data_IF_819003041340
#
_entry.id   IF_819003041340
#
_cell.length_a   1.000
_cell.length_b   1.000
_cell.length_c   1.000
_cell.angle_alpha   90.00
_cell.angle_beta   90.00
_cell.angle_gamma   90.00
#
_symmetry.space_group_name_H-M   'P 1'
#
loop_
_entity.id
_entity.type
_entity.pdbx_description
1 polymer ?
#
# COMPACT_ATOMS: atom_id res chain seq x y z
N UNK A 1 55.66 26.89 -37.93
CA UNK A 1 55.32 26.73 -36.79
C UNK A 1 53.74 26.27 -37.27
N UNK A 2 53.50 24.71 -36.75
CA UNK A 2 51.90 24.55 -37.95
C UNK A 2 50.86 24.98 -36.78
N UNK A 3 49.82 25.91 -36.45
CA UNK A 3 48.92 26.04 -35.74
C UNK A 3 48.31 24.79 -35.76
N UNK A 4 47.87 23.30 -34.78
CA UNK A 4 46.49 22.96 -34.83
C UNK A 4 45.39 23.39 -34.50
N UNK A 5 44.17 23.72 -35.80
CA UNK A 5 43.20 24.48 -35.13
C UNK A 5 42.59 23.58 -34.40
N UNK A 6 42.28 24.02 -33.50
CA UNK A 6 41.02 23.52 -32.47
C UNK A 6 39.78 23.42 -33.01
N UNK A 7 39.27 22.80 -33.75
CA UNK A 7 37.73 22.64 -33.91
C UNK A 7 36.86 22.30 -32.89
N UNK A 8 36.37 23.59 -32.68
CA UNK A 8 35.13 24.24 -31.54
C UNK A 8 34.12 23.48 -32.36
N UNK A 9 33.86 22.06 -32.19
CA UNK A 9 32.46 21.66 -33.20
C UNK A 9 31.23 21.88 -32.03
N UNK A 10 30.48 23.36 -31.93
CA UNK A 10 29.41 23.15 -31.27
C UNK A 10 28.27 22.03 -31.64
N UNK A 11 27.47 21.56 -30.76
CA UNK A 11 26.62 20.78 -30.78
C UNK A 11 25.57 21.52 -31.84
N UNK A 12 24.77 20.93 -32.77
CA UNK A 12 24.03 20.88 -34.11
C UNK A 12 22.50 21.26 -32.82
N UNK A 13 21.57 21.83 -33.78
CA UNK A 13 20.61 22.12 -32.93
C UNK A 13 19.57 20.84 -33.32
N UNK A 14 19.86 19.95 -34.26
CA UNK A 14 19.46 18.34 -33.96
C UNK A 14 19.82 17.65 -32.90
N UNK A 15 21.26 17.58 -32.38
CA UNK A 15 21.71 16.74 -32.01
C UNK A 15 21.07 17.13 -30.33
N UNK A 16 20.70 18.60 -29.74
CA UNK A 16 20.26 19.04 -28.92
C UNK A 16 18.92 18.56 -28.50
N UNK A 17 18.06 18.55 -29.85
CA UNK A 17 16.53 18.26 -29.42
C UNK A 17 16.60 17.12 -29.61
N UNK A 18 17.41 15.70 -29.98
CA UNK A 18 17.58 14.57 -29.79
C UNK A 18 17.77 13.83 -28.37
N UNK A 19 18.93 14.64 -27.85
CA UNK A 19 18.86 14.09 -26.81
C UNK A 19 18.08 15.09 -25.55
N UNK A 20 17.77 15.36 -25.55
CA UNK A 20 16.52 16.11 -25.09
C UNK A 20 15.21 15.55 -25.18
N UNK A 21 14.50 15.30 -25.95
CA UNK A 21 13.77 14.19 -26.23
C UNK A 21 13.65 12.72 -25.57
N UNK A 22 15.17 12.26 -25.80
CA UNK A 22 16.03 11.18 -25.29
C UNK A 22 15.86 10.98 -23.58
N UNK A 23 16.08 12.10 -22.62
CA UNK A 23 15.95 12.36 -21.37
C UNK A 23 14.56 12.54 -20.84
N UNK A 24 13.49 13.01 -21.52
CA UNK A 24 12.09 13.61 -21.30
C UNK A 24 11.63 11.85 -21.47
N UNK A 25 11.57 11.13 -22.33
CA UNK A 25 11.32 9.81 -22.43
C UNK A 25 12.04 8.77 -21.17
N UNK A 26 13.22 8.77 -20.72
CA UNK A 26 13.50 8.32 -19.76
C UNK A 26 12.64 8.67 -18.25
N UNK A 27 12.82 9.90 -18.41
CA UNK A 27 12.51 10.61 -16.91
C UNK A 27 10.74 10.32 -16.99
N UNK A 28 9.48 9.91 -18.05
CA UNK A 28 8.24 9.72 -17.54
C UNK A 28 8.28 7.97 -17.47
N UNK A 29 9.56 7.17 -18.17
CA UNK A 29 9.62 6.04 -18.08
C UNK A 29 10.11 5.69 -16.37
N UNK A 30 10.81 6.45 -16.00
CA UNK A 30 11.22 6.28 -14.54
C UNK A 30 10.01 6.10 -13.49
N UNK A 31 9.05 7.34 -13.25
CA UNK A 31 8.22 7.55 -12.85
C UNK A 31 7.06 6.88 -12.74
N UNK A 32 7.18 6.01 -13.97
CA UNK A 32 5.65 5.06 -14.10
C UNK A 32 6.33 4.24 -13.41
N UNK A 33 7.87 3.34 -13.44
CA UNK A 33 7.49 2.52 -12.41
C UNK A 33 8.07 2.87 -10.84
N UNK A 34 8.79 3.98 -10.59
CA UNK A 34 8.55 4.22 -8.86
C UNK A 34 7.47 4.24 -8.53
N UNK A 35 6.05 4.80 -9.44
CA UNK A 35 4.85 5.08 -8.88
C UNK A 35 3.95 3.25 -8.70
N UNK A 36 4.30 2.52 -9.69
CA UNK A 36 4.11 1.32 -9.73
C UNK A 36 4.43 0.40 -8.30
N UNK A 37 5.78 0.60 -8.31
CA UNK A 37 6.10 0.08 -7.32
C UNK A 37 6.21 0.67 -6.03
N UNK A 38 5.60 1.84 -5.85
CA UNK A 38 5.50 1.67 -4.94
C UNK A 38 3.78 1.74 -4.41
N UNK A 39 3.14 1.80 -5.28
CA UNK A 39 1.76 0.64 -4.85
C UNK A 39 1.87 -0.38 -4.66
N UNK A 40 2.90 -1.13 -5.06
CA UNK A 40 2.81 -2.35 -5.17
C UNK A 40 3.55 -2.77 -3.49
N UNK A 41 4.65 -2.39 -2.87
CA UNK A 41 4.91 -2.22 -1.77
C UNK A 41 3.98 -1.82 -0.81
N UNK A 42 2.95 -1.00 -0.68
CA UNK A 42 2.11 -0.41 -0.20
C UNK A 42 1.67 -1.38 0.20
N UNK A 43 0.61 -2.42 -0.91
CA UNK A 43 -0.31 -3.62 -1.18
C UNK A 43 0.24 -4.21 -0.41
N UNK A 44 1.49 -4.80 -0.62
CA UNK A 44 1.71 -6.29 0.12
C UNK A 44 2.25 -6.15 1.33
N UNK A 45 2.57 -4.53 1.86
CA UNK A 45 2.84 -4.56 3.32
C UNK A 45 1.46 -4.41 3.71
N UNK A 46 0.40 -3.84 3.45
CA UNK A 46 -0.97 -4.03 4.11
C UNK A 46 -1.54 -5.33 4.17
N UNK A 47 -0.98 -6.07 3.24
CA UNK A 47 -1.49 -7.48 2.98
C UNK A 47 -0.69 -8.39 4.27
N UNK A 48 0.14 -8.25 4.23
CA UNK A 48 1.27 -8.76 5.29
C UNK A 48 0.48 -8.80 7.28
N UNK A 49 0.51 -6.83 7.09
CA UNK A 49 0.04 -6.76 8.25
C UNK A 49 -1.59 -7.82 8.57
N UNK A 50 -2.45 -7.32 7.47
CA UNK A 50 -4.00 -7.99 7.51
C UNK A 50 -3.56 -9.47 7.87
N UNK A 51 -2.86 -10.14 7.10
CA UNK A 51 -2.61 -11.82 7.64
C UNK A 51 -2.19 -11.82 8.87
N UNK A 52 -1.15 -10.81 9.07
CA UNK A 52 -1.25 -11.24 11.07
C UNK A 52 -2.05 -10.56 11.86
N UNK A 53 -2.72 -9.68 11.31
CA UNK A 53 -4.17 -9.42 12.31
C UNK A 53 -5.23 -10.55 12.45
N UNK A 54 -5.44 -11.29 11.11
CA UNK A 54 -6.21 -12.22 11.10
C UNK A 54 -5.49 -13.43 11.84
N UNK A 55 -4.56 -13.91 11.71
CA UNK A 55 -3.51 -15.14 12.87
C UNK A 55 -4.11 -14.66 14.02
N UNK A 56 -3.96 -13.51 14.55
CA UNK A 56 -4.13 -13.12 15.88
C UNK A 56 -5.51 -12.94 16.35
N UNK A 57 -6.66 -12.80 15.71
CA UNK A 57 -7.65 -12.43 16.36
C UNK A 57 -8.37 -14.01 15.80
N UNK A 58 -7.83 -14.95 15.20
CA UNK A 58 -8.18 -16.27 15.11
C UNK A 58 -7.70 -17.31 16.30
N UNK A 59 -6.47 -16.74 17.14
CA UNK A 59 -6.62 -17.18 18.14
C UNK A 59 -6.97 -16.65 19.54
N UNK A 60 -7.95 -15.36 19.16
CA UNK A 60 -8.99 -15.30 19.99
C UNK A 60 -10.23 -15.68 19.94
N UNK A 61 -11.02 -16.34 19.21
CA UNK A 61 -11.98 -17.11 18.15
C UNK A 61 -12.02 -18.53 18.65
N UNK A 62 -10.50 -18.88 18.82
CA UNK A 62 -10.42 -20.31 19.01
C UNK A 62 -10.39 -20.56 20.35
N UNK A 63 -10.09 -19.31 21.33
CA UNK A 63 -10.19 -20.17 22.74
C UNK A 63 -11.24 -19.11 23.45
N UNK A 64 -12.02 -18.59 22.67
CA UNK A 64 -13.59 -18.37 23.26
C UNK A 64 -14.54 -18.19 22.46
N UNK A 65 -15.70 -18.27 22.78
CA UNK A 65 -17.08 -18.31 22.33
C UNK A 65 -17.41 -16.49 21.56
N UNK A 66 -16.53 -16.05 21.16
CA UNK A 66 -16.84 -15.07 20.38
C UNK A 66 -17.51 -14.14 19.42
N UNK A 67 -18.89 -14.29 19.94
CA UNK A 67 -20.27 -14.02 19.13
C UNK A 67 -19.43 -12.69 18.02
N UNK A 68 -18.93 -11.31 18.53
CA UNK A 68 -19.18 -10.11 17.90
C UNK A 68 -17.17 -10.30 17.76
N UNK A 69 -16.91 -9.77 17.13
CA UNK A 69 -15.57 -9.29 16.61
C UNK A 69 -15.62 -7.98 15.88
N UNK A 70 -14.90 -7.47 16.11
CA UNK A 70 -14.93 -5.92 15.54
C UNK A 70 -13.67 -5.32 16.10
N UNK A 71 -12.81 -4.34 15.53
CA UNK A 71 -11.87 -3.15 15.51
C UNK A 71 -11.66 -3.20 17.04
N UNK A 72 -12.62 -2.93 17.84
CA UNK A 72 -12.75 -2.65 19.40
C UNK A 72 -11.91 -3.84 20.48
N UNK A 73 -12.74 -4.79 20.06
CA UNK A 73 -12.11 -5.93 20.81
C UNK A 73 -10.89 -6.13 20.54
N UNK A 74 -10.64 -6.44 19.10
CA UNK A 74 -9.03 -6.17 18.31
C UNK A 74 -7.76 -5.53 19.61
N UNK A 75 -8.14 -4.35 19.30
CA UNK A 75 -7.25 -3.14 19.69
C UNK A 75 -7.39 -3.73 21.83
N UNK A 76 -8.38 -4.45 22.32
CA UNK A 76 -8.47 -4.49 23.52
C UNK A 76 -7.84 -5.43 23.94
N UNK A 77 -7.39 -6.27 22.88
CA UNK A 77 -6.95 -7.49 22.84
C UNK A 77 -5.38 -6.91 22.47
N UNK A 78 -5.07 -6.23 22.22
CA UNK A 78 -3.43 -5.32 21.67
C UNK A 78 -2.91 -6.21 20.31
N UNK A 79 -4.45 -6.75 19.27
CA UNK A 79 -3.43 -6.93 18.22
C UNK A 79 -3.28 -6.29 17.47
N UNK A 80 -4.30 -5.35 17.34
CA UNK A 80 -4.44 -3.46 16.48
C UNK A 80 -4.16 -2.52 17.06
N UNK A 81 -3.24 -1.45 16.60
CA UNK A 81 -3.05 -0.15 17.48
C UNK A 81 -4.39 0.74 17.40
N UNK A 82 -5.12 0.87 18.95
CA UNK A 82 -6.22 1.62 19.49
C UNK A 82 -5.97 3.08 18.54
N UNK A 83 -5.05 3.25 18.02
CA UNK A 83 -5.17 4.50 17.89
C UNK A 83 -5.96 4.48 16.19
N UNK A 84 -5.60 3.68 15.43
CA UNK A 84 -6.41 3.15 14.38
C UNK A 84 -7.83 2.33 13.95
N UNK A 85 -8.70 2.68 15.25
CA UNK A 85 -9.94 2.60 15.36
C UNK A 85 -10.68 3.74 15.15
N UNK A 86 -11.99 3.87 14.51
CA UNK A 86 -13.09 4.55 14.28
C UNK A 86 -13.92 3.84 14.77
N UNK A 87 -14.56 4.06 16.11
CA UNK A 87 -15.91 3.73 16.09
C UNK A 87 -15.75 1.53 16.21
N UNK A 88 -16.58 0.66 15.90
CA UNK A 88 -16.20 -0.70 15.42
C UNK A 88 -15.08 -1.35 14.07
N UNK A 89 -14.39 0.28 13.21
CA UNK A 89 -13.67 -0.33 12.27
C UNK A 89 -12.20 0.40 12.35
N UNK A 90 -11.81 -0.46 11.27
CA UNK A 90 -9.86 -0.22 11.56
C UNK A 90 -9.63 0.62 10.33
N UNK A 91 -8.69 1.70 10.84
CA UNK A 91 -8.08 2.27 9.57
C UNK A 91 -6.77 1.42 9.17
N UNK A 92 -7.17 1.29 7.70
CA UNK A 92 -5.88 0.73 7.04
C UNK A 92 -4.48 1.74 7.21
N UNK A 93 -3.16 1.21 6.34
CA UNK A 93 -2.07 1.88 5.96
C UNK A 93 -2.43 2.81 4.94
N UNK A 94 -3.19 2.16 4.10
CA UNK A 94 -4.15 3.27 2.93
C UNK A 94 -4.72 3.94 2.94
N UNK A 95 -5.56 4.24 4.44
CA UNK A 95 -6.86 4.70 4.79
C UNK A 95 -8.04 4.77 4.48
N UNK A 96 -8.36 3.13 4.27
CA UNK A 96 -9.21 2.88 3.87
C UNK A 96 -10.02 2.10 5.60
N UNK A 97 -11.56 2.30 5.57
CA UNK A 97 -11.63 1.21 6.75
C UNK A 97 -12.34 0.26 6.56
N UNK A 98 -11.64 -0.96 7.54
CA UNK A 98 -11.98 -2.19 7.66
C UNK A 98 -12.81 -2.79 8.73
N UNK A 99 -13.73 -3.10 8.59
CA UNK A 99 -14.89 -4.16 9.18
C UNK A 99 -14.13 -5.26 9.78
N UNK A 100 -14.05 -6.09 10.91
CA UNK A 100 -14.10 -7.42 11.05
C UNK A 100 -15.81 -8.06 11.52
N UNK A 101 -15.58 -9.45 10.68
CA UNK A 101 -16.46 -10.35 11.23
C UNK A 101 -16.30 -11.56 11.13
N UNK A 102 -16.73 -12.08 12.86
CA UNK A 102 -17.19 -13.67 12.33
C UNK A 102 -17.38 -14.16 11.59
N UNK A 103 -17.34 -15.46 10.70
CA UNK A 103 -18.39 -16.18 9.92
C UNK A 103 -17.69 -17.61 10.72
N UNK A 104 -18.86 -18.32 10.90
CA UNK A 104 -19.27 -19.52 11.46
C UNK A 104 -19.44 -20.42 9.98
N UNK A 105 -18.66 -21.11 9.25
CA UNK A 105 -19.18 -21.94 8.31
C UNK A 105 -18.46 -23.56 9.05
N UNK A 106 -20.27 -24.06 9.38
CA UNK A 106 -19.97 -25.71 9.67
C UNK A 106 -19.24 -25.16 11.36
N UNK A 107 -18.56 -26.14 11.83
CA UNK A 107 -17.45 -26.44 13.36
C UNK A 107 -16.18 -25.06 13.07
N UNK A 108 -16.34 -24.69 11.93
CA UNK A 108 -14.34 -24.09 11.50
C UNK A 108 -14.63 -22.26 11.66
N UNK A 109 -14.19 -21.88 12.46
CA UNK A 109 -14.18 -20.58 12.87
C UNK A 109 -13.33 -19.66 11.59
N UNK A 110 -13.77 -18.74 10.83
CA UNK A 110 -13.83 -17.39 9.67
C UNK A 110 -13.68 -16.33 9.90
N UNK A 111 -12.76 -15.65 9.77
CA UNK A 111 -12.66 -14.14 9.74
C UNK A 111 -13.05 -13.33 8.70
N UNK A 112 -14.36 -13.10 7.81
CA UNK A 112 -14.40 -11.85 6.93
C UNK A 112 -13.93 -10.72 7.27
N UNK A 113 -13.04 -10.03 6.10
CA UNK A 113 -12.58 -8.53 6.34
C UNK A 113 -13.30 -8.23 5.11
N UNK A 114 -14.17 -6.79 5.73
CA UNK A 114 -14.84 -6.16 4.93
C UNK A 114 -14.00 -4.79 4.45
N UNK A 115 -13.52 -4.26 3.30
CA UNK A 115 -13.05 -2.86 2.99
C UNK A 115 -14.41 -2.38 2.94
N UNK A 116 -14.33 -1.25 4.00
CA UNK A 116 -15.90 -0.25 3.80
C UNK A 116 -14.93 0.80 2.49
N UNK A 117 -15.77 0.79 1.46
CA UNK A 117 -15.36 2.01 0.70
C UNK A 117 -15.31 3.52 1.02
N UNK A 118 -14.35 3.95 1.34
CA UNK A 118 -14.08 5.39 1.69
C UNK A 118 -14.89 5.81 1.16
N UNK A 119 -15.93 6.58 1.43
CA UNK A 119 -16.52 7.89 0.68
C UNK A 119 -15.62 9.03 1.05
N UNK A 120 -15.01 9.45 0.44
CA UNK A 120 -14.19 10.42 0.07
C UNK A 120 -15.03 11.67 1.21
N UNK A 121 -14.02 11.99 2.68
CA UNK A 121 -14.45 13.40 2.98
C UNK A 121 -13.52 14.13 2.61
N UNK A 122 -14.23 14.73 1.11
CA UNK A 122 -13.26 15.96 0.73
C UNK A 122 -12.61 16.65 1.97
#
# INVERSE_FOLDING_TARGET
MKILKKNNKGFTLIEVVLVTGLIALFSIGIYGIYVKVSDSYTVTSEAREMNGILAAARSLIGGTNVTTLNATLLANARIIDSSRVIGLNYISGTGQQVSFEPIFVNTVSHIKVNYLKTTNIY
#
